data_IF_913383947334
#
_entry.id   IF_913383947334
#
_cell.length_a   1.000
_cell.length_b   1.000
_cell.length_c   1.000
_cell.angle_alpha   90.00
_cell.angle_beta   90.00
_cell.angle_gamma   90.00
#
_symmetry.space_group_name_H-M   'P 1'
#
loop_
_entity.id
_entity.type
_entity.pdbx_description
1 polymer ?
#
# COMPACT_ATOMS: atom_id res chain seq x y z
N UNK A 1 -12.15 25.58 -2.21
CA UNK A 1 -10.72 25.11 -1.32
C UNK A 1 -9.92 24.35 -2.01
N UNK A 2 -9.20 24.22 -2.21
CA UNK A 2 -8.22 22.96 -2.36
C UNK A 2 -7.87 22.11 -1.74
N UNK A 3 -8.31 21.19 -1.48
CA UNK A 3 -7.70 20.10 -0.56
C UNK A 3 -6.44 19.41 -0.71
N UNK A 4 -6.13 19.68 -2.65
CA UNK A 4 -4.92 18.84 -3.10
C UNK A 4 -3.67 18.43 -2.27
N UNK A 5 -2.97 17.52 -1.91
CA UNK A 5 -1.64 17.70 -1.25
C UNK A 5 -0.85 18.11 -2.90
N UNK A 6 0.22 19.17 -1.81
CA UNK A 6 1.32 18.90 -3.10
C UNK A 6 2.13 17.43 -3.36
N UNK A 7 3.14 17.78 -4.03
CA UNK A 7 3.91 16.15 -5.13
C UNK A 7 4.47 16.07 -3.33
N UNK A 8 5.29 16.95 -2.59
CA UNK A 8 6.10 16.72 -1.30
C UNK A 8 5.15 16.16 -0.24
N UNK A 9 3.85 16.88 -0.31
CA UNK A 9 2.95 16.48 1.17
C UNK A 9 2.19 14.88 1.17
N UNK A 10 1.93 14.31 -0.40
CA UNK A 10 1.48 12.99 -0.91
C UNK A 10 2.72 11.95 -0.56
N UNK A 11 3.84 12.49 -1.03
CA UNK A 11 5.08 11.31 -1.18
C UNK A 11 5.21 11.27 0.48
N UNK A 12 5.11 12.38 1.66
CA UNK A 12 5.99 11.84 2.70
C UNK A 12 4.36 11.60 3.14
N UNK A 13 3.47 11.76 3.15
CA UNK A 13 1.91 11.44 3.81
C UNK A 13 2.10 9.35 3.64
N UNK A 14 2.24 9.17 2.11
CA UNK A 14 2.12 7.72 1.87
C UNK A 14 3.58 6.78 2.28
N UNK A 15 4.52 7.84 2.90
CA UNK A 15 5.73 7.03 3.10
C UNK A 15 5.43 6.78 4.87
N UNK A 16 4.49 7.85 5.68
CA UNK A 16 3.87 7.56 7.15
C UNK A 16 3.59 6.11 7.07
N UNK A 17 3.25 5.76 8.33
CA UNK A 17 2.96 4.26 8.88
C UNK A 17 0.82 4.44 8.74
N UNK A 18 0.95 3.27 7.82
CA UNK A 18 -0.44 3.25 7.44
C UNK A 18 -0.95 2.14 6.70
N UNK A 19 -2.05 1.25 7.11
CA UNK A 19 -2.19 0.14 6.66
C UNK A 19 -2.61 0.36 4.86
N UNK A 20 -2.47 0.35 4.12
CA UNK A 20 -2.61 0.52 2.82
C UNK A 20 -4.11 -0.56 2.19
N UNK A 21 -5.23 0.53 1.53
CA UNK A 21 -6.12 -0.44 0.84
C UNK A 21 -5.89 -0.58 -0.62
N UNK A 22 -5.66 -2.04 -0.71
CA UNK A 22 -5.35 -2.19 -2.59
C UNK A 22 -6.65 -2.76 -3.13
N UNK A 23 -6.41 -1.70 -4.30
CA UNK A 23 -7.35 -1.85 -5.20
C UNK A 23 -6.98 -2.34 -6.67
N UNK A 24 -7.35 -3.25 -7.17
CA UNK A 24 -7.37 -4.56 -8.57
C UNK A 24 -8.50 -4.36 -9.38
N UNK A 25 -8.32 -3.88 -10.43
CA UNK A 25 -9.46 -4.88 -11.64
C UNK A 25 -9.51 -6.09 -11.28
N UNK A 26 -11.28 -6.84 -11.02
CA UNK A 26 -11.38 -7.92 -11.07
C UNK A 26 -12.23 -8.32 -12.73
N UNK A 27 -12.04 -8.88 -13.67
CA UNK A 27 -12.73 -8.70 -14.38
C UNK A 27 -14.07 -10.09 -14.95
N UNK A 28 -13.80 -10.74 -13.48
CA UNK A 28 -14.74 -12.01 -13.59
C UNK A 28 -15.91 -11.46 -12.90
N UNK A 29 -17.15 -12.14 -13.25
CA UNK A 29 -18.52 -12.27 -13.11
C UNK A 29 -19.06 -11.16 -13.44
N UNK A 30 -18.44 -9.73 -13.73
CA UNK A 30 -19.23 -8.29 -13.73
C UNK A 30 -19.18 -7.78 -12.39
N UNK A 31 -18.49 -8.47 -11.27
CA UNK A 31 -18.07 -8.02 -10.20
C UNK A 31 -17.40 -6.49 -10.60
N UNK A 32 -17.27 -5.68 -8.91
CA UNK A 32 -16.45 -4.66 -8.93
C UNK A 32 -14.86 -5.04 -8.31
N UNK A 33 -14.09 -3.81 -8.38
CA UNK A 33 -12.58 -4.15 -8.28
C UNK A 33 -12.23 -5.13 -6.61
N UNK A 34 -11.30 -6.03 -6.55
CA UNK A 34 -11.03 -6.08 -5.57
C UNK A 34 -10.24 -5.35 -4.64
N UNK A 35 -10.86 -5.24 -3.67
CA UNK A 35 -10.48 -4.41 -2.28
C UNK A 35 -9.89 -5.06 -1.28
N UNK A 36 -8.45 -4.88 -0.60
CA UNK A 36 -8.05 -6.01 0.43
C UNK A 36 -7.13 -4.53 1.25
N UNK A 37 -7.42 -4.74 2.54
CA UNK A 37 -6.07 -3.75 3.08
C UNK A 37 -5.17 -5.17 3.18
N UNK A 38 -3.69 -4.12 3.43
CA UNK A 38 -2.65 -4.93 3.61
C UNK A 38 -1.76 -4.46 4.12
N UNK A 39 -0.21 -4.69 4.24
CA UNK A 39 0.81 -3.86 4.58
C UNK A 39 1.65 -3.35 3.17
N UNK A 40 2.29 -2.03 3.21
CA UNK A 40 2.93 -1.91 2.08
C UNK A 40 4.11 -0.77 2.37
N UNK A 41 5.04 -0.72 1.85
CA UNK A 41 6.42 0.32 1.53
C UNK A 41 6.48 1.28 0.51
N UNK A 42 7.07 1.97 1.02
CA UNK A 42 6.86 3.39 -0.05
C UNK A 42 7.87 4.39 0.58
N UNK A 43 8.71 4.52 -0.14
CA UNK A 43 9.79 5.60 -0.02
C UNK A 43 9.41 7.15 -1.00
N UNK A 44 9.74 8.27 -0.80
CA UNK A 44 8.99 9.64 -1.67
C UNK A 44 9.82 8.84 -2.90
N UNK A 45 9.57 9.27 -4.25
CA UNK A 45 10.10 9.13 -5.43
C UNK A 45 10.62 7.58 -5.97
N UNK A 46 10.24 6.58 -4.77
CA UNK A 46 9.97 5.42 -5.17
C UNK A 46 9.24 4.50 -5.48
N UNK A 47 8.87 2.99 -5.96
CA UNK A 47 7.74 2.02 -6.17
C UNK A 47 7.15 2.50 -4.62
N UNK A 48 5.37 1.75 -4.55
CA UNK A 48 5.04 1.40 -3.84
C UNK A 48 5.14 -0.14 -4.12
N UNK A 49 5.74 -1.09 -2.65
CA UNK A 49 6.15 -2.48 -2.53
C UNK A 49 4.75 -3.42 -1.68
N UNK A 50 4.59 -3.94 -2.14
CA UNK A 50 3.67 -5.30 -1.46
C UNK A 50 4.06 -6.51 -1.31
N UNK A 51 3.71 -7.37 -0.55
CA UNK A 51 3.80 -8.90 -0.35
C UNK A 51 2.48 -9.42 -0.39
N UNK A 52 2.93 -10.60 -1.47
CA UNK A 52 1.26 -11.38 -1.15
C UNK A 52 1.90 -12.83 -1.61
N UNK A 53 0.45 -13.98 -0.95
CA UNK A 53 0.71 -15.35 -1.86
C UNK A 53 1.20 -15.14 -3.67
N UNK A 54 2.26 -15.75 -4.01
CA UNK A 54 2.26 -16.71 -5.17
C UNK A 54 0.82 -17.13 -6.10
N UNK A 55 0.01 -17.78 -5.21
CA UNK A 55 -0.85 -18.00 -5.77
C UNK A 55 -2.03 -17.20 -5.69
N UNK A 56 -2.14 -16.16 -4.41
CA UNK A 56 -3.14 -15.56 -3.98
C UNK A 56 -4.06 -14.91 -5.18
N UNK A 57 -5.23 -14.85 -4.76
CA UNK A 57 -6.31 -13.72 -5.57
C UNK A 57 -6.28 -12.82 -6.15
N UNK A 58 -5.26 -11.61 -5.23
CA UNK A 58 -4.40 -10.76 -5.32
C UNK A 58 -3.20 -10.49 -6.25
N UNK A 59 -2.48 -11.87 -6.54
CA UNK A 59 -1.40 -11.63 -7.28
C UNK A 59 -1.71 -12.26 -8.89
N UNK A 60 -2.74 -12.96 -8.86
CA UNK A 60 -3.44 -13.06 -9.77
C UNK A 60 -3.96 -12.28 -10.79
N UNK A 61 -4.95 -11.24 -10.38
CA UNK A 61 -5.49 -10.16 -10.27
C UNK A 61 -4.49 -8.82 -11.12
N UNK A 62 -3.48 -9.17 -10.13
CA UNK A 62 -2.51 -8.22 -10.24
C UNK A 62 -1.53 -8.25 -11.61
N UNK A 63 -1.04 -9.63 -11.96
CA UNK A 63 -0.72 -10.33 -12.89
C UNK A 63 -1.38 -9.77 -14.44
N UNK A 64 -2.76 -10.32 -14.35
CA UNK A 64 -3.62 -10.15 -15.23
C UNK A 64 -4.12 -8.54 -15.99
N UNK A 65 -4.44 -7.63 -15.00
CA UNK A 65 -4.64 -6.36 -15.01
C UNK A 65 -3.18 -5.53 -14.98
N UNK A 66 -1.73 -5.83 -15.05
CA UNK A 66 -0.37 -4.92 -14.88
C UNK A 66 -0.35 -4.14 -13.82
N UNK A 67 -1.34 -3.74 -13.37
CA UNK A 67 -1.39 -2.24 -12.37
C UNK A 67 -1.92 -2.41 -11.24
N UNK A 68 -2.18 -1.49 -10.36
CA UNK A 68 -2.90 -1.77 -9.22
C UNK A 68 -2.63 -0.35 -8.65
N UNK A 69 -4.20 -0.08 -7.91
CA UNK A 69 -4.10 0.47 -6.70
C UNK A 69 -4.03 1.09 -5.76
N UNK A 70 -3.52 1.88 -4.61
CA UNK A 70 -3.30 1.60 -3.57
C UNK A 70 -4.24 3.10 -2.35
N UNK A 71 -4.79 3.30 -1.22
CA UNK A 71 -5.08 4.41 -0.44
C UNK A 71 -5.04 4.06 0.69
N UNK A 72 -4.13 5.02 1.06
CA UNK A 72 -3.99 5.29 2.81
C UNK A 72 -4.24 6.21 2.99
N UNK A 73 -5.28 6.50 4.63
CA UNK A 73 -5.76 7.19 5.13
C UNK A 73 -5.77 7.56 6.56
N UNK A 74 -5.92 8.91 7.39
CA UNK A 74 -5.75 9.11 8.38
C UNK A 74 -7.39 8.97 8.62
N UNK A 75 -7.87 8.10 10.02
CA UNK A 75 -8.73 7.68 10.48
C UNK A 75 -9.38 8.64 11.57
N UNK A 76 -8.70 9.38 11.60
CA UNK A 76 -9.00 10.49 12.84
C UNK A 76 -9.29 11.82 11.98
N UNK A 77 -10.32 12.62 12.49
CA UNK A 77 -10.15 13.99 11.77
C UNK A 77 -9.30 14.47 12.52
N UNK A 78 -8.25 16.05 11.68
CA UNK A 78 -8.96 16.32 10.15
C UNK A 78 -8.41 15.01 9.42
N UNK A 79 -9.31 14.60 8.40
CA UNK A 79 -8.94 13.34 8.00
C UNK A 79 -7.84 13.91 6.34
N UNK A 80 -7.19 12.90 6.67
CA UNK A 80 -6.09 13.11 4.80
C UNK A 80 -6.57 11.56 4.07
N UNK A 81 -6.56 11.61 3.00
CA UNK A 81 -5.69 10.20 2.22
C UNK A 81 -4.94 10.67 1.26
N UNK A 82 -4.31 9.80 0.96
CA UNK A 82 -3.87 9.41 -0.53
C UNK A 82 -4.28 8.47 -1.67
N UNK A 83 -4.33 8.51 -2.60
CA UNK A 83 -4.99 7.29 -3.03
C UNK A 83 -3.52 7.45 -4.72
N UNK A 84 -2.83 6.20 -5.01
CA UNK A 84 -1.86 6.22 -6.25
C UNK A 84 -1.98 4.64 -7.00
N UNK A 85 -2.35 5.14 -7.86
CA UNK A 85 -2.40 3.80 -9.25
C UNK A 85 -0.89 4.35 -10.05
N UNK A 86 -0.49 2.82 -10.44
CA UNK A 86 0.04 2.86 -11.73
C UNK A 86 0.51 1.34 -11.81
N UNK A 87 1.34 1.36 -13.07
CA UNK A 87 2.10 -0.11 -13.69
C UNK A 87 2.53 -0.88 -12.60
N UNK A 88 2.78 -2.33 -12.39
CA UNK A 88 3.80 -2.97 -12.08
C UNK A 88 4.77 -2.87 -13.14
N UNK A 89 5.69 -2.78 -11.85
CA UNK A 89 7.15 -2.76 -12.80
C UNK A 89 8.42 -3.19 -12.23
N UNK A 90 8.18 -4.51 -11.38
CA UNK A 90 8.85 -5.88 -11.32
C UNK A 90 7.87 -6.37 -10.04
N UNK A 91 8.81 -7.68 -10.32
CA UNK A 91 8.13 -9.20 -9.26
C UNK A 91 9.60 -9.79 -8.66
N UNK A 92 9.89 -10.21 -7.46
CA UNK A 92 10.74 -10.36 -7.01
C UNK A 92 9.78 -11.66 -6.44
N UNK A 93 10.72 -12.76 -6.86
CA UNK A 93 9.65 -14.30 -6.77
C UNK A 93 10.69 -15.18 -6.16
N UNK A 94 11.51 -15.84 -4.83
CA UNK A 94 10.09 -15.30 -3.75
C UNK A 94 10.46 -14.22 -3.59
N UNK A 95 9.69 -13.52 -2.30
CA UNK A 95 9.90 -12.51 -1.53
C UNK A 95 11.63 -12.50 -1.04
N UNK A 96 11.84 -11.80 -0.66
CA UNK A 96 13.53 -11.45 -0.65
C UNK A 96 12.98 -11.23 1.09
N UNK A 97 14.15 -11.96 1.74
CA UNK A 97 14.08 -12.33 3.66
C UNK A 97 13.93 -11.05 3.72
N UNK A 98 15.27 -9.68 3.43
CA UNK A 98 15.36 -8.73 3.73
C UNK A 98 14.07 -7.71 3.68
N UNK A 99 13.49 -7.99 2.83
CA UNK A 99 12.03 -7.09 2.40
C UNK A 99 11.12 -7.84 3.58
N UNK A 100 10.92 -9.38 3.83
CA UNK A 100 9.83 -9.43 4.70
C UNK A 100 10.37 -9.13 5.95
N UNK A 101 11.41 -9.23 6.61
CA UNK A 101 11.93 -8.57 8.13
C UNK A 101 11.32 -6.79 8.29
N UNK A 102 11.75 -5.99 7.19
CA UNK A 102 11.47 -4.96 6.77
C UNK A 102 10.34 -4.14 7.39
N UNK A 103 9.51 -5.33 6.24
CA UNK A 103 7.97 -4.97 6.32
C UNK A 103 7.32 -5.48 7.72
N UNK A 104 7.87 -6.41 8.21
CA UNK A 104 7.05 -6.75 9.68
C UNK A 104 7.33 -6.05 10.90
N UNK A 105 8.70 -5.28 10.83
CA UNK A 105 8.86 -4.04 11.23
C UNK A 105 8.61 -2.98 11.40
N UNK A 106 8.25 -2.70 9.92
CA UNK A 106 7.45 -1.60 9.70
C UNK A 106 5.87 -1.23 10.44
N UNK A 107 5.11 -2.49 10.76
CA UNK A 107 4.34 -2.48 11.02
C UNK A 107 3.93 -2.76 12.81
N UNK A 108 4.72 -3.93 13.17
CA UNK A 108 5.38 -4.61 14.71
C UNK A 108 6.41 -4.24 15.71
N UNK A 109 6.34 -4.30 16.63
CA UNK A 109 7.18 -4.20 17.62
C UNK A 109 8.43 -5.12 17.51
N UNK A 110 9.88 -4.89 17.71
CA UNK A 110 10.81 -5.69 17.73
C UNK A 110 10.21 -7.09 17.83
N UNK A 111 9.78 -7.20 18.92
CA UNK A 111 9.55 -8.69 19.41
C UNK A 111 8.34 -9.54 18.53
N UNK A 112 6.83 -8.69 18.43
CA UNK A 112 6.30 -9.37 17.62
C UNK A 112 6.34 -9.26 16.53
N UNK A 113 7.43 -8.30 15.76
CA UNK A 113 7.83 -8.73 14.47
C UNK A 113 8.53 -10.51 14.71
N UNK A 114 9.35 -10.63 15.20
CA UNK A 114 10.21 -11.67 15.61
C UNK A 114 9.40 -12.90 15.56
N UNK A 115 8.33 -12.86 16.38
CA UNK A 115 7.56 -13.86 16.53
C UNK A 115 6.78 -14.35 15.33
N UNK A 116 6.02 -12.86 14.77
CA UNK A 116 5.43 -13.32 13.15
C UNK A 116 5.98 -14.37 12.10
N UNK A 117 7.33 -13.41 12.07
CA UNK A 117 8.63 -14.08 11.37
C UNK A 117 8.69 -15.43 11.06
N UNK A 118 9.19 -16.13 12.66
CA UNK A 118 9.36 -17.44 13.01
C UNK A 118 8.35 -18.03 13.04
N UNK A 119 6.95 -17.62 13.31
CA UNK A 119 5.45 -18.77 13.22
C UNK A 119 4.92 -18.68 11.76
N UNK A 120 5.36 -17.98 10.46
CA UNK A 120 4.90 -17.66 9.24
C UNK A 120 6.04 -18.42 8.67
N UNK A 121 6.62 -18.84 8.95
CA UNK A 121 8.37 -18.65 7.86
C UNK A 121 7.84 -19.76 6.72
N UNK A 122 6.91 -21.16 6.80
CA UNK A 122 6.71 -21.97 5.87
C UNK A 122 5.84 -21.13 4.81
N UNK A 123 4.40 -19.89 5.18
CA UNK A 123 4.06 -19.64 4.55
C UNK A 123 4.36 -18.21 4.01
N UNK A 124 5.73 -17.94 4.50
CA UNK A 124 6.32 -16.69 3.55
C UNK A 124 7.48 -17.29 2.07
N UNK A 125 7.55 -18.07 2.29
CA UNK A 125 7.92 -18.86 1.57
C UNK A 125 7.94 -18.74 -0.17
N UNK A 126 6.22 -19.04 0.09
CA UNK A 126 5.29 -18.79 -0.89
C UNK A 126 4.88 -17.73 -1.42
N UNK A 127 5.81 -16.38 -0.40
CA UNK A 127 5.16 -15.06 -0.78
C UNK A 127 6.15 -14.53 -2.14
N UNK A 128 6.03 -13.56 -3.09
CA UNK A 128 6.31 -12.49 -3.47
C UNK A 128 6.12 -10.90 -3.26
N UNK A 129 6.98 -10.38 -3.80
CA UNK A 129 7.25 -9.00 -3.94
C UNK A 129 6.78 -8.46 -5.32
N UNK A 130 5.96 -7.34 -5.25
CA UNK A 130 5.31 -6.50 -6.29
C UNK A 130 5.89 -5.07 -6.20
N UNK A 131 6.20 -4.46 -7.15
CA UNK A 131 6.61 -2.91 -6.79
C UNK A 131 5.53 -2.60 -8.45
N UNK A 132 4.99 -1.28 -7.90
CA UNK A 132 4.15 -0.38 -8.79
C UNK A 132 5.29 0.93 -9.18
N UNK A 133 4.94 1.40 -9.80
CA UNK A 133 5.20 2.85 -10.26
C UNK A 133 3.99 3.39 -10.16
N UNK A 134 4.30 4.37 -9.34
CA UNK A 134 3.10 5.80 -8.83
C UNK A 134 3.35 6.67 -10.03
N UNK A 135 1.82 7.05 -10.90
CA UNK A 135 1.44 7.12 -12.20
C UNK A 135 0.11 8.01 -11.48
N UNK A 136 -0.85 7.84 -10.77
CA UNK A 136 -2.22 8.93 -10.72
C UNK A 136 -1.88 8.99 -9.18
N UNK A 137 -1.91 10.33 -8.89
CA UNK A 137 -2.41 10.55 -7.23
C UNK A 137 -3.83 11.17 -7.29
N UNK A 138 -4.42 10.90 -6.45
CA UNK A 138 -5.66 11.64 -5.69
C UNK A 138 -5.76 11.88 -4.31
N UNK A 139 -5.35 13.42 -3.63
CA UNK A 139 -5.38 13.16 -2.62
C UNK A 139 -6.51 14.28 -1.85
N UNK A 140 -6.51 14.24 -0.34
CA UNK A 140 -7.36 15.49 0.24
C UNK A 140 -6.53 15.52 1.55
N UNK A 141 -6.42 16.43 1.61
CA UNK A 141 -6.58 16.98 3.12
C UNK A 141 -7.24 18.15 3.44
N UNK A 142 -8.17 17.37 4.60
CA UNK A 142 -8.94 18.09 5.30
C UNK A 142 -9.09 19.41 6.28
N UNK A 143 -7.31 19.04 6.89
CA UNK A 143 -6.49 19.97 7.96
C UNK A 143 -7.31 21.27 7.67
N UNK A 144 -7.43 21.96 6.72
CA UNK A 144 -7.31 23.61 6.14
C UNK A 144 -8.85 23.66 6.21
N UNK A 145 -9.35 22.75 6.09
CA UNK A 145 -11.04 22.80 6.39
C UNK A 145 -11.50 23.11 8.11
N UNK A 146 -10.97 22.27 8.52
CA UNK A 146 -10.81 22.45 9.99
C UNK A 146 -10.67 23.38 10.35
N UNK A 147 -9.22 24.19 10.04
CA UNK A 147 -8.77 25.35 10.50
C UNK A 147 -9.62 26.92 10.29
N UNK A 148 -10.18 26.62 9.30
CA UNK A 148 -11.01 27.73 8.84
C UNK A 148 -12.49 27.86 10.03
N UNK A 149 -12.44 26.43 10.71
CA UNK A 149 -13.71 26.90 11.97
C UNK A 149 -13.43 26.89 13.08
N UNK A 150 -12.03 26.65 13.44
CA UNK A 150 -11.12 26.96 14.60
C UNK A 150 -11.08 28.35 15.03
N UNK A 151 -11.04 29.28 13.80
CA UNK A 151 -10.29 30.45 13.79
C UNK A 151 -11.56 31.77 13.78
#
# INVERSE_FOLDING_TARGET
MDLRMSVEDREEFLAGLHVGILGVDDPRDGGGPLLVPLWYSYRPGGPVTIATGRQSLKARLIRGAGRFSLCAQDESAPYRYVSVEGPVVGVEDPLPRAEQEALARRYLDAETAAAYLAANQEQLVDDILIRMRPERWRTADFSAFAEEFES
#
